data_IF_094147521773
#
_entry.id   IF_094147521773
#
_cell.length_a   1.000
_cell.length_b   1.000
_cell.length_c   1.000
_cell.angle_alpha   90.00
_cell.angle_beta   90.00
_cell.angle_gamma   90.00
#
_symmetry.space_group_name_H-M   'P 1'
#
loop_
_entity.id
_entity.type
_entity.pdbx_description
1 polymer ?
#
# COMPACT_ATOMS: atom_id res chain seq x y z
N UNK A 1 -21.67 0.79 -4.41
CA UNK A 1 -21.25 -0.52 -3.79
C UNK A 1 -20.34 -1.27 -4.89
N UNK A 2 -19.51 -1.59 -4.71
CA UNK A 2 -18.53 -1.89 -5.92
C UNK A 2 -18.03 -3.55 -5.16
N UNK A 3 -17.49 -4.18 -6.17
CA UNK A 3 -17.64 -5.45 -6.17
C UNK A 3 -15.76 -6.38 -6.25
N UNK A 4 -15.72 -6.99 -5.18
CA UNK A 4 -13.84 -7.46 -5.31
C UNK A 4 -14.55 -8.55 -6.15
N UNK A 5 -13.46 -8.43 -7.55
CA UNK A 5 -14.11 -9.73 -8.49
C UNK A 5 -12.57 -10.74 -8.59
N UNK A 6 -11.48 -10.48 -8.16
CA UNK A 6 -10.67 -11.15 -7.78
C UNK A 6 -9.05 -10.96 -6.60
N UNK A 7 -8.55 -11.57 -6.62
CA UNK A 7 -7.35 -11.82 -5.75
C UNK A 7 -6.19 -12.33 -6.11
N UNK A 8 -5.65 -12.53 -6.62
CA UNK A 8 -3.53 -12.87 -7.53
C UNK A 8 -2.39 -12.84 -6.57
N UNK A 9 -2.11 -13.69 -6.58
CA UNK A 9 -0.73 -13.31 -5.94
C UNK A 9 0.67 -12.60 -6.81
N UNK A 10 0.84 -11.26 -6.10
CA UNK A 10 2.07 -10.70 -7.14
C UNK A 10 3.08 -11.04 -7.69
N UNK A 11 3.93 -11.21 -8.77
CA UNK A 11 4.82 -11.89 -9.90
C UNK A 11 5.95 -11.67 -8.96
N UNK A 12 6.44 -10.95 -7.98
CA UNK A 12 7.57 -10.60 -7.67
C UNK A 12 7.30 -10.41 -5.98
N UNK A 13 6.68 -10.66 -5.22
CA UNK A 13 6.50 -10.57 -4.16
C UNK A 13 5.32 -11.59 -3.50
N UNK A 14 5.54 -12.79 -3.62
CA UNK A 14 4.50 -13.80 -3.30
C UNK A 14 3.88 -13.50 -1.81
N UNK A 15 4.34 -12.77 -0.77
CA UNK A 15 3.66 -12.68 0.36
C UNK A 15 2.89 -11.51 0.20
N UNK A 16 2.53 -10.97 -0.64
CA UNK A 16 1.12 -9.89 -1.45
C UNK A 16 0.41 -10.09 -2.68
N UNK A 17 -0.58 -10.37 -2.50
CA UNK A 17 -1.58 -10.18 -3.54
C UNK A 17 -2.33 -8.78 -3.90
N UNK A 18 -2.49 -8.92 -5.50
CA UNK A 18 -3.28 -7.68 -5.98
C UNK A 18 -4.91 -8.28 -5.60
N UNK A 19 -6.12 -7.18 -5.49
CA UNK A 19 -6.60 -7.12 -5.23
C UNK A 19 -7.64 -6.11 -6.30
N UNK A 20 -8.29 -6.74 -6.88
CA UNK A 20 -9.18 -6.19 -7.92
C UNK A 20 -11.05 -6.00 -7.55
N UNK A 21 -11.04 -4.85 -7.95
CA UNK A 21 -12.63 -4.14 -8.04
C UNK A 21 -13.16 -3.83 -9.58
N UNK A 22 -14.34 -4.72 -9.71
CA UNK A 22 -14.95 -4.40 -10.95
C UNK A 22 -13.99 -4.69 -12.11
N UNK A 23 -13.12 -5.91 -11.69
CA UNK A 23 -12.40 -6.61 -13.07
C UNK A 23 -11.02 -5.62 -13.27
N UNK A 24 -10.85 -4.58 -12.21
CA UNK A 24 -9.29 -3.76 -12.60
C UNK A 24 -8.65 -3.82 -11.09
N UNK A 25 -7.66 -4.34 -11.13
CA UNK A 25 -6.45 -3.74 -10.27
C UNK A 25 -7.10 -2.63 -9.48
N UNK A 26 -7.03 -2.46 -8.25
CA UNK A 26 -7.16 -0.94 -7.22
C UNK A 26 -6.19 -0.82 -6.25
N UNK A 27 -5.15 -2.19 -5.52
CA UNK A 27 -4.52 -2.12 -4.52
C UNK A 27 -4.14 -3.18 -4.17
N UNK A 28 -3.46 -3.48 -3.38
CA UNK A 28 -2.72 -4.70 -2.46
C UNK A 28 -2.20 -4.90 -1.18
N UNK A 29 -2.76 -6.27 -0.63
CA UNK A 29 -2.42 -6.65 0.59
C UNK A 29 -1.44 -7.42 0.72
N UNK A 30 -0.61 -7.53 2.13
CA UNK A 30 -0.10 -8.85 2.71
C UNK A 30 -1.11 -9.87 2.73
N UNK A 31 -0.63 -10.82 3.27
CA UNK A 31 -1.26 -12.59 3.27
C UNK A 31 -2.02 -12.25 4.38
N UNK A 32 -1.56 -11.78 5.49
CA UNK A 32 -2.16 -11.55 6.57
C UNK A 32 -3.27 -10.31 6.68
N UNK A 33 -2.94 -9.26 6.21
CA UNK A 33 -3.94 -8.26 5.98
C UNK A 33 -5.19 -8.82 5.16
N UNK A 34 -5.30 -9.56 4.21
CA UNK A 34 -6.10 -10.41 3.48
C UNK A 34 -7.35 -10.72 4.59
N UNK A 35 -6.18 -11.97 5.52
CA UNK A 35 -6.79 -12.77 6.98
C UNK A 35 -7.64 -11.75 7.85
N UNK A 36 -6.95 -10.87 8.37
CA UNK A 36 -7.41 -10.07 9.25
C UNK A 36 -8.39 -9.30 8.76
N UNK A 37 -8.46 -8.77 7.46
CA UNK A 37 -9.46 -7.81 7.00
C UNK A 37 -10.78 -8.63 6.74
N UNK A 38 -10.81 -9.67 6.16
CA UNK A 38 -11.76 -10.49 5.60
C UNK A 38 -12.08 -10.38 4.30
N UNK A 39 -10.68 -10.40 3.38
CA UNK A 39 -11.15 -8.98 2.25
C UNK A 39 -11.29 -10.57 1.55
N UNK A 40 -12.37 -10.46 0.77
CA UNK A 40 -13.27 -12.11 -0.04
C UNK A 40 -13.22 -11.66 -1.65
N UNK A 41 -13.26 -12.85 -2.25
CA UNK A 41 -13.98 -12.69 -3.88
C UNK A 41 -15.04 -12.47 -3.87
N UNK A 42 -16.19 -11.98 -4.44
CA UNK A 42 -17.24 -11.88 -4.74
C UNK A 42 -17.89 -10.72 -3.36
N UNK A 43 -17.24 -9.99 -2.73
CA UNK A 43 -17.81 -9.49 -1.69
C UNK A 43 -17.83 -8.03 -1.91
N UNK A 44 -19.61 -7.24 -1.66
CA UNK A 44 -19.84 -6.23 -2.18
C UNK A 44 -19.04 -5.15 -1.33
N UNK A 45 -18.36 -3.92 -1.09
CA UNK A 45 -17.85 -3.18 0.00
C UNK A 45 -18.72 -1.36 -0.71
N UNK A 46 -18.45 -0.69 0.30
CA UNK A 46 -18.83 0.57 0.24
C UNK A 46 -17.84 1.49 0.24
N UNK A 47 -17.30 2.53 -0.58
CA UNK A 47 -16.57 3.62 -0.66
C UNK A 47 -15.97 3.67 0.53
N UNK A 48 -16.29 3.95 2.23
CA UNK A 48 -15.56 3.92 3.44
C UNK A 48 -14.94 2.83 3.63
N UNK A 49 -14.87 1.41 3.39
CA UNK A 49 -14.44 0.11 3.45
C UNK A 49 -13.48 -0.26 2.11
N UNK A 50 -13.61 0.27 1.33
CA UNK A 50 -12.76 0.32 -0.31
C UNK A 50 -11.37 1.89 0.54
N UNK A 51 -11.48 2.78 0.82
CA UNK A 51 -10.55 3.99 1.91
C UNK A 51 -9.99 2.92 2.73
N UNK A 52 -10.40 2.70 3.41
CA UNK A 52 -9.56 1.79 4.34
C UNK A 52 -9.04 0.56 3.93
N UNK A 53 -9.40 -0.02 3.09
CA UNK A 53 -8.80 -1.11 2.78
C UNK A 53 -7.35 -0.64 1.48
N UNK A 54 -7.52 0.52 0.98
CA UNK A 54 -6.49 1.25 0.23
C UNK A 54 -5.25 1.84 1.43
N UNK A 55 -5.60 2.39 2.40
CA UNK A 55 -4.66 2.96 3.34
C UNK A 55 -4.48 2.04 4.19
N UNK A 56 -4.82 0.32 4.84
CA UNK A 56 -3.96 -0.83 4.97
C UNK A 56 -3.26 -1.30 4.02
N UNK A 57 -3.52 -0.70 2.67
CA UNK A 57 -2.57 -1.58 1.72
C UNK A 57 -1.46 -0.55 1.35
N UNK A 58 -1.37 0.74 1.74
CA UNK A 58 -0.27 1.68 1.83
C UNK A 58 0.66 1.72 3.29
N UNK A 59 0.05 1.26 4.40
CA UNK A 59 0.60 1.31 5.53
C UNK A 59 1.18 0.31 5.80
N UNK A 60 0.72 -1.21 5.30
CA UNK A 60 1.47 -2.63 5.05
C UNK A 60 2.78 -2.50 3.96
N UNK A 61 2.78 -1.62 2.80
CA UNK A 61 3.66 -1.70 2.20
C UNK A 61 4.96 -0.38 2.80
N UNK A 62 4.43 0.38 3.58
CA UNK A 62 5.38 1.50 4.29
C UNK A 62 6.19 0.54 5.16
N UNK A 63 5.25 0.18 6.44
CA UNK A 63 5.94 -0.56 7.38
C UNK A 63 6.72 -1.94 7.18
N UNK A 64 6.58 -2.60 5.83
CA UNK A 64 7.85 -3.28 5.42
C UNK A 64 8.81 -3.27 5.38
N UNK A 65 8.82 -1.89 4.23
CA UNK A 65 10.12 -1.02 3.73
C UNK A 65 10.78 -0.63 4.88
N UNK A 66 9.96 -0.11 5.73
CA UNK A 66 10.83 0.61 7.16
C UNK A 66 10.87 -0.49 8.08
N UNK A 67 10.72 -2.12 8.12
CA UNK A 67 11.56 -2.49 9.06
C UNK A 67 13.09 -2.98 8.04
N UNK A 68 12.92 -3.52 6.99
CA UNK A 68 13.78 -3.41 6.08
C UNK A 68 15.03 -2.55 6.37
N UNK A 69 14.57 -1.36 6.72
CA UNK A 69 15.57 -0.40 6.69
C UNK A 69 15.85 -0.32 8.12
N UNK A 70 15.20 -0.78 8.69
CA UNK A 70 15.78 -1.05 10.17
C UNK A 70 16.54 -2.10 10.85
N UNK A 71 16.36 -3.12 9.62
CA UNK A 71 16.86 -4.65 9.78
C UNK A 71 18.70 -4.72 9.39
N UNK A 72 18.55 -3.22 8.26
CA UNK A 72 20.13 -3.18 7.25
C UNK A 72 21.46 -2.80 8.76
N UNK A 73 20.86 -2.13 9.26
CA UNK A 73 22.06 -1.68 10.91
C UNK A 73 21.05 -0.51 11.74
N UNK A 74 21.31 -0.85 12.80
CA UNK A 74 20.33 0.28 13.84
C UNK A 74 20.27 1.29 13.20
N UNK A 75 19.34 1.90 13.45
CA UNK A 75 18.67 3.28 13.37
C UNK A 75 18.13 4.33 14.62
N UNK A 76 18.29 5.10 14.15
CA UNK A 76 18.21 6.43 15.53
C UNK A 76 16.47 6.49 14.81
N UNK A 77 15.58 7.32 16.08
CA UNK A 77 14.25 7.28 15.91
C UNK A 77 14.02 8.76 14.76
N UNK A 78 14.97 9.63 14.83
CA UNK A 78 15.68 10.33 13.89
C UNK A 78 15.77 10.39 12.44
N UNK A 79 16.27 8.80 12.14
CA UNK A 79 16.89 8.38 10.98
C UNK A 79 15.43 8.17 10.17
N UNK A 80 14.68 7.12 11.04
CA UNK A 80 13.48 6.37 10.68
C UNK A 80 12.12 7.67 10.21
N UNK A 81 12.52 8.78 11.54
CA UNK A 81 11.53 9.98 11.21
C UNK A 81 11.73 10.63 9.58
N UNK A 82 12.79 10.42 9.28
CA UNK A 82 13.21 11.47 7.96
C UNK A 82 13.33 10.63 6.68
N UNK A 83 13.54 8.74 7.56
CA UNK A 83 13.02 8.11 5.69
C UNK A 83 11.90 7.86 5.54
N UNK A 84 10.40 7.92 6.90
CA UNK A 84 9.25 7.82 6.49
C UNK A 84 8.40 9.14 5.96
N UNK A 85 9.40 10.38 6.56
CA UNK A 85 9.12 11.43 5.58
C UNK A 85 8.99 11.19 4.02
N UNK A 86 10.44 11.13 3.67
CA UNK A 86 11.27 10.81 2.49
C UNK A 86 9.86 10.10 1.49
N UNK A 87 8.90 8.86 2.14
CA UNK A 87 8.35 7.82 1.83
C UNK A 87 7.13 8.82 1.38
N UNK A 88 6.52 9.16 2.37
CA UNK A 88 5.26 9.68 2.16
C UNK A 88 4.80 11.17 1.96
N UNK A 89 5.48 12.42 2.20
CA UNK A 89 5.64 14.04 1.14
C UNK A 89 5.92 13.65 -0.18
N UNK A 90 4.42 13.53 -0.78
CA UNK A 90 4.71 14.43 -1.99
C UNK A 90 6.13 15.44 -2.59
N UNK A 91 7.42 15.34 -2.90
CA UNK A 91 8.22 16.02 -3.44
C UNK A 91 7.27 16.90 -4.28
N UNK A 92 7.51 18.26 -4.38
CA UNK A 92 7.05 19.38 -5.65
C UNK A 92 8.36 19.65 -6.41
N UNK A 93 8.29 18.81 -7.91
CA UNK A 93 9.44 18.96 -8.62
C UNK A 93 9.32 19.99 -10.03
N UNK A 94 10.12 20.45 -9.85
CA UNK A 94 9.90 22.24 -11.13
C UNK A 94 10.01 20.96 -12.26
N UNK A 95 8.89 21.31 -12.79
CA UNK A 95 9.00 20.32 -14.34
C UNK A 95 9.78 21.08 -14.95
N UNK A 96 10.06 20.54 -16.24
CA UNK A 96 10.71 21.09 -17.65
C UNK A 96 10.57 22.93 -18.60
N UNK A 97 9.36 23.18 -17.73
CA UNK A 97 8.68 24.08 -18.07
C UNK A 97 8.30 25.38 -17.45
N UNK A 98 9.08 25.05 -16.07
CA UNK A 98 8.93 26.14 -14.77
C UNK A 98 8.04 25.37 -14.05
N UNK A 99 7.49 25.11 -14.33
CA UNK A 99 6.08 24.98 -13.27
C UNK A 99 6.34 24.16 -12.04
N UNK A 100 5.85 24.59 -11.04
CA UNK A 100 5.86 23.65 -9.58
C UNK A 100 4.80 22.80 -9.74
N UNK A 101 4.80 21.37 -9.27
CA UNK A 101 3.43 20.48 -9.33
C UNK A 101 4.22 19.81 -8.25
#
# INVERSE_FOLDING_TARGET
MTKITAISSQARNPDRVNVSIDGKYRFSLDISQVVDLGVKVGQEIDESRLAQLERESEFGKLYARTLEYCLMRPRSQREVRDYLRKKTFSKRYKTKKGDVK
#
